data_IF_370536430757
#
_entry.id   IF_370536430757
#
_cell.length_a   1.000
_cell.length_b   1.000
_cell.length_c   1.000
_cell.angle_alpha   90.00
_cell.angle_beta   90.00
_cell.angle_gamma   90.00
#
_symmetry.space_group_name_H-M   'P 1'
#
loop_
_entity.id
_entity.type
_entity.pdbx_description
1 polymer ?
#
# COMPACT_ATOMS: atom_id res chain seq x y z
N UNK A 1 19.28 -29.98 1.55
CA UNK A 1 19.55 -30.93 2.38
C UNK A 1 18.50 -31.00 4.14
N UNK A 2 18.22 -32.38 4.29
CA UNK A 2 17.63 -32.19 5.98
C UNK A 2 18.85 -32.18 6.54
N UNK A 3 18.92 -31.93 7.79
CA UNK A 3 19.93 -32.36 9.03
C UNK A 3 19.72 -33.38 9.34
N UNK A 4 20.84 -34.18 9.35
CA UNK A 4 20.64 -35.64 9.91
C UNK A 4 20.72 -35.70 11.47
N UNK A 5 21.10 -34.41 12.34
CA UNK A 5 21.14 -34.32 13.85
C UNK A 5 20.55 -33.13 14.23
N UNK A 6 19.97 -33.22 15.69
CA UNK A 6 19.71 -32.00 16.34
C UNK A 6 20.43 -30.98 16.42
N UNK A 7 19.95 -29.57 16.34
CA UNK A 7 20.88 -28.61 16.22
C UNK A 7 20.48 -27.35 17.12
N UNK A 8 21.67 -26.77 17.81
CA UNK A 8 20.93 -26.27 19.33
C UNK A 8 20.91 -26.64 20.38
N UNK A 9 19.97 -25.97 21.24
CA UNK A 9 20.27 -26.19 22.87
C UNK A 9 20.41 -27.60 23.22
N UNK A 10 21.56 -27.96 23.79
CA UNK A 10 21.42 -29.48 24.04
C UNK A 10 21.14 -30.76 22.90
N UNK A 11 21.45 -30.34 21.69
CA UNK A 11 21.40 -30.93 20.26
C UNK A 11 22.83 -31.68 20.12
N UNK A 12 22.54 -32.58 19.42
CA UNK A 12 24.29 -33.45 18.68
C UNK A 12 24.76 -32.41 18.50
N UNK A 13 24.40 -31.00 17.91
CA UNK A 13 24.92 -30.07 16.78
C UNK A 13 26.22 -31.13 16.45
N UNK A 14 26.07 -31.82 15.16
CA UNK A 14 26.65 -32.19 14.12
C UNK A 14 27.37 -31.51 13.36
N UNK A 15 28.50 -30.96 13.03
CA UNK A 15 29.17 -30.00 12.04
C UNK A 15 28.38 -29.83 10.83
N UNK A 16 27.92 -30.77 10.23
CA UNK A 16 27.49 -30.45 8.61
C UNK A 16 25.97 -29.85 8.90
N UNK A 17 25.51 -30.30 10.17
CA UNK A 17 24.21 -29.55 10.34
C UNK A 17 24.03 -28.02 10.84
N UNK A 18 25.47 -27.87 11.68
CA UNK A 18 25.25 -26.83 12.35
C UNK A 18 25.63 -25.74 11.33
N UNK A 19 26.16 -25.96 10.13
CA UNK A 19 26.74 -25.52 9.24
C UNK A 19 25.44 -25.00 8.49
N UNK A 20 24.55 -25.86 7.88
CA UNK A 20 23.32 -25.84 7.41
C UNK A 20 22.71 -24.72 8.27
N UNK A 21 21.89 -25.10 9.54
CA UNK A 21 21.12 -23.82 10.21
C UNK A 21 22.09 -22.86 10.62
N UNK A 22 23.16 -22.58 10.66
CA UNK A 22 23.92 -21.17 10.42
C UNK A 22 23.44 -19.91 8.96
N UNK A 23 23.91 -21.28 8.38
CA UNK A 23 23.27 -20.55 6.68
C UNK A 23 21.83 -20.07 6.47
N UNK A 24 20.83 -21.03 6.85
CA UNK A 24 19.56 -20.64 6.69
C UNK A 24 19.07 -19.37 7.89
N UNK A 25 20.22 -19.52 8.98
CA UNK A 25 19.59 -18.50 9.97
C UNK A 25 20.02 -17.21 9.82
N UNK A 26 21.14 -17.13 8.90
CA UNK A 26 21.53 -15.66 8.41
C UNK A 26 20.57 -15.04 7.36
N UNK A 27 19.73 -16.05 6.35
CA UNK A 27 19.01 -15.19 5.80
C UNK A 27 17.37 -14.55 6.38
N UNK A 28 16.94 -15.04 7.41
CA UNK A 28 16.77 -14.17 8.32
C UNK A 28 17.37 -13.36 9.24
N UNK A 29 18.39 -13.23 9.88
CA UNK A 29 18.88 -12.51 10.40
C UNK A 29 19.18 -11.41 9.55
N UNK A 30 19.50 -11.64 8.39
CA UNK A 30 19.70 -10.40 7.13
C UNK A 30 18.27 -9.87 6.66
N UNK A 31 17.73 -10.29 6.46
CA UNK A 31 16.29 -9.82 6.51
C UNK A 31 15.39 -8.93 7.46
N UNK A 32 16.15 -9.74 8.90
CA UNK A 32 15.53 -8.63 9.52
C UNK A 32 16.27 -7.49 10.25
N UNK A 33 17.66 -7.53 9.88
CA UNK A 33 18.43 -6.40 10.12
C UNK A 33 19.09 -6.48 11.10
N UNK A 34 19.25 -8.49 11.39
CA UNK A 34 19.74 -8.56 12.48
C UNK A 34 21.58 -9.07 12.02
N UNK A 35 22.24 -8.82 12.86
CA UNK A 35 23.69 -9.41 12.67
C UNK A 35 23.83 -10.94 12.58
N UNK A 36 24.58 -11.02 11.23
CA UNK A 36 24.75 -12.65 10.43
C UNK A 36 25.79 -13.50 11.55
N UNK A 37 25.45 -14.58 11.77
CA UNK A 37 26.32 -15.78 12.10
C UNK A 37 27.65 -15.39 11.44
N UNK A 38 28.87 -16.21 12.01
CA UNK A 38 29.92 -16.46 11.39
C UNK A 38 28.98 -18.05 11.38
N UNK A 39 29.57 -18.70 10.01
CA UNK A 39 29.17 -19.66 9.38
C UNK A 39 30.09 -21.15 9.60
N UNK A 40 30.51 -21.19 10.77
CA UNK A 40 32.04 -21.87 11.36
C UNK A 40 31.09 -23.53 11.88
N UNK A 41 30.24 -23.75 11.77
CA UNK A 41 29.83 -25.41 12.40
C UNK A 41 29.99 -25.67 13.75
N UNK A 42 30.13 -23.97 14.65
CA UNK A 42 30.04 -24.25 16.10
C UNK A 42 29.09 -23.62 16.44
N UNK A 43 28.09 -24.69 17.12
CA UNK A 43 27.00 -24.46 17.93
C UNK A 43 26.95 -23.53 19.28
N UNK A 44 27.72 -22.38 19.26
CA UNK A 44 27.53 -21.54 20.32
C UNK A 44 26.74 -21.01 20.91
N UNK A 45 26.44 -19.51 22.10
CA UNK A 45 25.56 -19.38 22.45
C UNK A 45 24.64 -18.10 21.54
N UNK A 46 25.48 -17.47 20.13
CA UNK A 46 25.23 -16.49 19.57
C UNK A 46 24.15 -18.02 18.67
N UNK A 47 24.33 -18.99 17.58
CA UNK A 47 23.70 -19.79 17.35
C UNK A 47 22.26 -20.08 17.99
N UNK A 48 22.14 -20.59 19.31
CA UNK A 48 21.65 -21.09 20.30
C UNK A 48 20.62 -19.91 20.23
N UNK A 49 20.73 -19.09 20.54
CA UNK A 49 20.80 -17.36 20.59
C UNK A 49 19.40 -16.62 19.39
N UNK A 50 20.24 -17.14 18.17
CA UNK A 50 19.49 -17.05 16.91
C UNK A 50 18.14 -18.21 17.01
N UNK A 51 18.38 -19.50 16.97
CA UNK A 51 17.46 -20.40 16.67
C UNK A 51 16.18 -19.76 17.66
N UNK A 52 16.46 -19.80 19.21
CA UNK A 52 15.42 -19.43 19.86
C UNK A 52 14.57 -17.95 19.50
N UNK A 53 15.19 -16.88 19.29
CA UNK A 53 15.29 -15.70 18.60
C UNK A 53 13.95 -15.84 17.05
N UNK A 54 14.63 -17.34 16.45
CA UNK A 54 13.95 -17.45 15.51
C UNK A 54 12.23 -17.90 15.69
N UNK A 55 12.64 -19.24 16.53
CA UNK A 55 11.11 -19.57 16.74
C UNK A 55 10.32 -18.70 17.80
N UNK A 56 10.66 -17.76 18.40
CA UNK A 56 9.74 -16.73 19.08
C UNK A 56 9.08 -15.61 18.11
N UNK A 57 10.21 -14.66 17.42
CA UNK A 57 9.54 -14.07 16.23
C UNK A 57 9.32 -14.69 14.77
N UNK A 58 9.39 -15.47 14.37
CA UNK A 58 9.12 -15.92 13.08
C UNK A 58 8.33 -17.22 12.83
N UNK A 59 7.67 -17.65 14.16
CA UNK A 59 7.16 -18.99 14.19
C UNK A 59 5.76 -18.50 15.29
N UNK A 60 5.98 -17.77 16.05
CA UNK A 60 5.48 -16.81 17.23
C UNK A 60 5.52 -18.42 18.55
N UNK A 61 6.10 -19.02 18.80
CA UNK A 61 6.32 -19.86 19.39
C UNK A 61 6.19 -19.34 21.00
N UNK A 62 5.22 -19.46 21.94
CA UNK A 62 4.90 -19.47 23.60
C UNK A 62 6.08 -19.67 24.23
N UNK A 63 6.94 -21.16 23.73
CA UNK A 63 8.18 -20.83 24.35
C UNK A 63 9.59 -21.53 23.58
N UNK A 64 9.74 -20.40 22.89
CA UNK A 64 10.91 -20.68 22.55
C UNK A 64 12.02 -21.85 23.22
N UNK A 65 12.25 -22.75 22.60
CA UNK A 65 13.40 -24.27 23.16
C UNK A 65 14.78 -23.99 22.46
N UNK A 66 14.86 -23.15 21.61
CA UNK A 66 16.21 -22.86 21.21
C UNK A 66 16.82 -24.21 20.49
N UNK A 67 16.23 -25.11 20.16
CA UNK A 67 16.44 -26.58 19.59
C UNK A 67 15.94 -26.70 18.43
N UNK A 68 16.63 -27.25 17.51
CA UNK A 68 15.78 -27.59 15.83
C UNK A 68 16.17 -29.28 16.29
N UNK A 69 14.91 -29.92 15.72
CA UNK A 69 14.97 -31.24 15.31
C UNK A 69 14.81 -31.53 14.02
N UNK A 70 15.54 -33.06 13.23
CA UNK A 70 15.39 -33.07 11.88
C UNK A 70 14.05 -33.58 11.94
N UNK A 71 13.65 -32.59 10.80
CA UNK A 71 11.71 -32.94 10.17
C UNK A 71 11.38 -31.78 11.36
N UNK A 72 11.33 -31.68 12.33
CA UNK A 72 10.58 -30.65 13.31
C UNK A 72 9.65 -29.25 12.63
N UNK A 73 9.43 -28.61 13.48
CA UNK A 73 8.43 -27.53 13.39
C UNK A 73 9.47 -26.57 12.82
N UNK A 74 10.37 -26.39 13.56
CA UNK A 74 11.42 -25.27 13.38
C UNK A 74 12.62 -25.68 12.22
N UNK A 75 12.64 -27.12 11.53
CA UNK A 75 13.42 -26.74 10.50
C UNK A 75 12.50 -26.68 9.22
N UNK A 76 11.29 -27.60 9.45
CA UNK A 76 10.55 -27.07 7.92
C UNK A 76 10.23 -25.48 7.37
N UNK A 77 10.12 -24.92 8.92
CA UNK A 77 10.31 -23.23 8.66
C UNK A 77 10.87 -22.82 8.10
N UNK A 78 12.27 -22.94 8.70
CA UNK A 78 13.43 -22.25 8.47
C UNK A 78 13.93 -23.16 7.22
N UNK A 79 14.11 -24.01 6.95
CA UNK A 79 14.34 -24.88 5.89
C UNK A 79 13.39 -24.31 4.82
N UNK A 80 11.84 -23.77 4.65
CA UNK A 80 11.18 -22.89 3.84
C UNK A 80 11.51 -22.14 3.91
N UNK A 81 12.42 -20.95 4.47
CA UNK A 81 12.65 -19.55 4.59
C UNK A 81 11.55 -18.83 5.24
N UNK A 82 10.81 -19.35 5.86
CA UNK A 82 9.80 -18.47 6.80
C UNK A 82 10.37 -17.57 7.36
N UNK A 83 9.50 -16.11 7.48
CA UNK A 83 10.54 -15.01 8.17
C UNK A 83 11.89 -14.44 7.45
N UNK A 84 12.16 -15.29 6.31
CA UNK A 84 13.17 -14.67 6.28
C UNK A 84 13.03 -14.00 4.30
N UNK A 85 11.55 -13.77 4.39
CA UNK A 85 10.83 -12.91 2.93
C UNK A 85 9.97 -12.58 3.59
N UNK A 86 9.34 -10.91 2.34
CA UNK A 86 8.11 -10.47 3.41
C UNK A 86 6.83 -11.34 2.82
N UNK A 87 6.07 -10.94 3.92
CA UNK A 87 4.73 -12.04 3.32
C UNK A 87 3.78 -11.86 2.38
N UNK A 88 3.55 -12.68 1.56
CA UNK A 88 2.86 -13.11 0.64
C UNK A 88 1.90 -12.08 -0.02
N UNK A 89 1.90 -11.77 -0.99
CA UNK A 89 0.47 -10.48 -1.46
C UNK A 89 -0.42 -11.51 -1.39
N UNK A 90 -1.98 -10.74 -1.52
CA UNK A 90 -3.34 -11.50 -1.44
C UNK A 90 -3.91 -10.96 -0.52
N UNK A 91 -5.17 -11.47 -0.21
CA UNK A 91 -6.24 -10.64 0.76
C UNK A 91 -6.11 -10.96 2.06
N UNK A 92 -5.40 -11.87 2.61
CA UNK A 92 -5.43 -11.90 3.59
C UNK A 92 -3.87 -10.72 4.58
N UNK A 93 -2.66 -10.93 3.28
CA UNK A 93 -1.80 -9.29 3.10
C UNK A 93 -2.75 -8.21 3.87
N UNK A 94 -3.13 -7.68 2.55
CA UNK A 94 -4.48 -6.83 2.65
C UNK A 94 -5.04 -6.11 4.03
N UNK A 95 -6.14 -7.49 3.87
CA UNK A 95 -6.71 -7.05 5.11
C UNK A 95 -6.02 -6.63 6.38
N UNK A 96 -4.41 -7.40 6.65
CA UNK A 96 -3.68 -7.18 7.82
C UNK A 96 -2.64 -5.55 7.49
N UNK A 97 -2.85 -5.30 6.40
CA UNK A 97 -1.91 -4.07 6.64
C UNK A 97 -2.56 -2.86 6.06
N UNK A 98 -3.88 -2.93 5.57
CA UNK A 98 -4.89 -1.86 4.62
C UNK A 98 -5.07 -0.04 5.66
N UNK A 99 -5.43 -0.71 7.52
CA UNK A 99 -5.10 0.71 7.89
C UNK A 99 -3.92 1.55 7.88
N UNK A 100 -2.78 1.10 7.31
CA UNK A 100 -1.23 1.80 7.08
C UNK A 100 -1.38 2.77 6.14
N UNK A 101 -2.40 2.39 4.79
CA UNK A 101 -2.81 3.09 3.94
C UNK A 101 -3.87 3.72 3.41
N UNK A 102 -4.34 4.62 4.31
CA UNK A 102 -5.77 4.97 3.81
C UNK A 102 -5.82 6.12 3.03
N UNK A 103 -7.07 6.43 1.94
CA UNK A 103 -7.10 7.26 1.59
C UNK A 103 -7.60 8.28 2.03
N UNK A 104 -7.67 9.76 1.70
CA UNK A 104 -8.57 10.93 2.33
C UNK A 104 -9.27 11.67 2.05
N UNK A 105 -10.13 12.16 2.35
CA UNK A 105 -11.62 13.04 1.71
C UNK A 105 -11.46 14.58 2.46
N UNK A 106 -10.27 14.56 2.97
CA UNK A 106 -9.72 15.78 4.28
C UNK A 106 -8.96 17.01 3.24
N UNK A 107 -9.99 17.97 3.04
CA UNK A 107 -9.58 19.01 2.38
C UNK A 107 -7.96 19.50 2.91
N UNK A 108 -7.64 19.51 4.09
CA UNK A 108 -6.17 19.46 4.64
C UNK A 108 -4.93 18.96 4.41
N UNK A 109 -4.98 17.94 3.81
CA UNK A 109 -4.95 16.88 3.33
C UNK A 109 -4.07 17.22 1.53
N UNK A 110 -4.28 18.16 1.14
CA UNK A 110 -4.06 18.70 0.09
C UNK A 110 -3.14 19.51 -0.13
N UNK A 111 -1.90 19.48 -1.17
CA UNK A 111 -0.95 20.07 -0.86
C UNK A 111 -1.21 21.99 -1.02
N UNK A 112 -0.69 22.50 -1.29
CA UNK A 112 -0.05 23.98 -1.35
C UNK A 112 -0.14 23.94 -2.89
N UNK A 113 -0.37 24.88 -3.28
CA UNK A 113 -1.20 26.09 -3.17
C UNK A 113 -2.64 25.66 -3.49
N UNK A 114 -2.71 24.34 -4.07
CA UNK A 114 -4.45 23.65 -4.25
C UNK A 114 -5.35 23.73 -2.95
N UNK A 115 -4.59 23.21 -1.89
CA UNK A 115 -5.50 23.57 -0.70
C UNK A 115 -6.25 24.43 -0.49
N UNK A 116 -5.23 25.56 -0.46
CA UNK A 116 -5.60 26.89 0.03
C UNK A 116 -6.85 27.44 -1.29
N UNK A 117 -6.85 27.06 -2.68
CA UNK A 117 -7.54 27.43 -3.64
C UNK A 117 -8.78 26.41 -4.01
N UNK A 118 -8.99 25.46 -2.82
CA UNK A 118 -10.17 24.52 -2.99
C UNK A 118 -10.57 24.77 -1.32
N UNK A 119 -9.95 25.49 -0.23
CA UNK A 119 -10.68 25.94 0.54
C UNK A 119 -11.90 27.38 0.31
N UNK A 120 -11.04 27.96 -0.50
CA UNK A 120 -11.37 29.22 -1.04
C UNK A 120 -12.63 29.01 -1.89
N UNK A 121 -12.92 27.65 -2.80
CA UNK A 121 -13.47 27.82 -3.58
C UNK A 121 -14.70 27.13 -3.00
N UNK A 122 -14.57 26.39 -2.14
CA UNK A 122 -15.81 25.06 -1.29
C UNK A 122 -16.30 26.76 0.20
N UNK A 123 -15.39 27.41 0.14
CA UNK A 123 -16.29 28.47 1.00
C UNK A 123 -17.21 29.56 -0.26
N UNK A 124 -16.37 30.00 -0.76
CA UNK A 124 -17.74 30.44 -1.86
C UNK A 124 -19.03 29.73 -2.41
N UNK A 125 -18.50 28.46 -2.20
CA UNK A 125 -19.96 27.38 -2.70
C UNK A 125 -20.77 27.66 -1.61
N UNK A 126 -20.46 27.21 -0.42
CA UNK A 126 -21.14 26.80 1.05
C UNK A 126 -21.82 28.74 1.04
N UNK A 127 -21.03 29.66 0.99
CA UNK A 127 -21.94 31.12 1.23
C UNK A 127 -22.69 31.10 0.27
N UNK A 128 -22.74 30.49 -1.08
CA UNK A 128 -23.44 30.49 -1.54
C UNK A 128 -25.15 29.60 -1.93
N UNK A 129 -24.74 29.18 -1.06
CA UNK A 129 -26.22 27.89 -0.55
C UNK A 129 -25.99 26.80 -1.20
N UNK A 130 -25.01 26.59 -2.01
CA UNK A 130 -24.41 25.29 -2.84
C UNK A 130 -24.07 24.43 -1.80
N UNK A 131 -24.78 22.65 -1.76
CA UNK A 131 -24.54 21.79 -1.59
C UNK A 131 -23.05 21.14 -2.15
N UNK A 132 -22.07 20.53 -1.02
CA UNK A 132 -21.24 20.15 -1.73
C UNK A 132 -20.56 18.60 -0.92
N UNK A 133 -20.56 17.47 -1.27
CA UNK A 133 -20.03 16.33 -0.88
C UNK A 133 -18.60 15.59 -1.43
N UNK A 134 -18.10 16.12 -0.39
CA UNK A 134 -16.66 15.29 -1.07
C UNK A 134 -16.15 14.06 -0.86
N UNK A 135 -15.84 13.17 -1.73
CA UNK A 135 -15.55 11.68 -1.77
C UNK A 135 -13.93 11.42 -1.54
N UNK A 136 -13.38 12.08 -2.47
CA UNK A 136 -11.92 11.56 -2.34
C UNK A 136 -11.14 13.18 -2.52
N UNK A 137 -9.95 13.01 -2.13
CA UNK A 137 -8.70 14.13 -1.93
C UNK A 137 -7.16 12.95 -2.35
N UNK A 138 -6.50 13.01 -1.46
CA UNK A 138 -5.20 12.08 -0.95
C UNK A 138 -5.39 10.54 -1.45
N UNK A 139 -4.68 10.52 -2.26
CA UNK A 139 -4.45 8.90 -2.31
C UNK A 139 -3.19 8.39 -1.92
N UNK A 140 -3.26 7.86 -1.26
CA UNK A 140 -1.86 6.95 -0.19
C UNK A 140 -0.99 6.46 -1.94
N UNK A 141 0.11 6.63 -1.38
CA UNK A 141 1.32 6.74 -2.58
C UNK A 141 1.08 5.24 -2.88
N UNK A 142 1.77 4.35 -1.29
CA UNK A 142 2.07 3.05 -1.40
C UNK A 142 0.40 2.29 -1.62
N UNK A 143 -0.72 2.99 -1.46
CA UNK A 143 -1.85 2.02 -1.70
C UNK A 143 -2.24 1.93 -3.61
N UNK A 144 -2.06 3.45 -4.36
CA UNK A 144 -1.20 3.35 -5.65
C UNK A 144 -0.77 2.20 -6.49
N UNK A 145 0.51 2.45 -5.34
CA UNK A 145 1.34 1.34 -5.90
C UNK A 145 1.02 -0.11 -5.92
N UNK A 146 0.58 -0.60 -4.41
CA UNK A 146 -0.38 -1.91 -4.39
C UNK A 146 -1.24 -1.98 -5.62
N UNK A 147 -2.53 -1.28 -5.83
CA UNK A 147 -3.27 -0.89 -6.60
C UNK A 147 -3.14 -1.74 -7.86
N UNK A 148 -2.02 -0.43 -8.39
CA UNK A 148 -1.19 -0.53 -10.17
C UNK A 148 -0.40 -1.89 -10.12
N UNK A 149 0.20 -2.97 -9.33
CA UNK A 149 1.16 -3.69 -9.35
C UNK A 149 -0.01 -5.11 -9.13
N UNK A 150 -1.41 -4.73 -8.20
CA UNK A 150 -2.06 -5.94 -8.55
C UNK A 150 -2.45 -5.90 -9.61
N UNK A 151 -3.06 -5.36 -10.25
CA UNK A 151 -3.69 -5.12 -11.35
C UNK A 151 -2.64 -5.75 -12.60
N UNK A 152 -1.04 -5.01 -12.69
CA UNK A 152 -0.58 -5.48 -13.50
C UNK A 152 -0.12 -7.24 -13.82
N UNK A 153 0.06 -7.70 -12.25
CA UNK A 153 0.20 -9.09 -11.98
C UNK A 153 -0.99 -10.11 -12.23
N UNK A 154 -2.11 -9.41 -11.57
CA UNK A 154 -3.47 -9.93 -12.37
C UNK A 154 -3.22 -10.28 -13.69
N UNK A 155 -2.83 -9.49 -14.23
CA UNK A 155 -3.24 -9.81 -15.89
C UNK A 155 -1.67 -9.94 -16.69
N UNK A 156 -0.65 -10.25 -15.50
CA UNK A 156 0.27 -10.99 -16.95
C UNK A 156 0.95 -9.70 -17.16
N UNK A 157 0.71 -8.78 -17.28
CA UNK A 157 1.76 -7.33 -18.01
C UNK A 157 3.28 -7.10 -16.88
N UNK A 158 3.34 -7.37 -15.94
CA UNK A 158 4.43 -8.02 -14.88
C UNK A 158 4.50 -8.87 -14.65
N UNK A 159 5.74 -9.76 -14.80
CA UNK A 159 6.25 -10.58 -13.92
C UNK A 159 6.11 -10.63 -12.09
N UNK A 160 5.73 -11.69 -11.63
CA UNK A 160 5.41 -10.98 -9.88
C UNK A 160 6.91 -11.12 -9.29
N UNK A 161 7.80 -11.76 -9.92
CA UNK A 161 9.49 -11.40 -9.38
C UNK A 161 9.86 -10.29 -9.75
N UNK A 162 9.54 -9.75 -10.64
CA UNK A 162 9.50 -8.22 -11.38
C UNK A 162 8.78 -6.52 -10.71
N UNK A 163 7.70 -6.82 -10.14
CA UNK A 163 7.24 -5.89 -9.26
C UNK A 163 8.41 -4.94 -8.70
N UNK A 164 8.82 -4.27 -8.46
CA UNK A 164 9.60 -2.83 -8.11
C UNK A 164 9.39 -2.35 -6.72
N UNK A 165 10.13 -3.18 -5.97
CA UNK A 165 10.12 -2.92 -4.38
C UNK A 165 9.83 -1.54 -3.58
N UNK A 166 8.97 -1.22 -3.06
CA UNK A 166 8.94 -0.12 -2.19
C UNK A 166 8.93 -0.08 -1.12
N UNK A 167 10.15 0.66 -0.94
CA UNK A 167 10.99 1.28 0.41
C UNK A 167 9.83 0.93 1.58
N UNK A 168 10.14 0.12 2.72
CA UNK A 168 9.37 0.43 3.94
C UNK A 168 7.60 -0.33 3.66
N UNK A 169 7.60 -1.08 2.25
CA UNK A 169 6.56 -1.80 2.23
C UNK A 169 7.19 -3.61 2.26
N UNK A 170 6.76 -4.13 3.11
CA UNK A 170 7.09 -5.70 3.03
C UNK A 170 6.18 -6.67 2.26
N UNK A 171 6.03 -6.89 1.35
CA UNK A 171 5.06 -7.59 0.60
C UNK A 171 6.51 -8.70 -0.24
N UNK A 172 5.85 -9.75 -0.89
CA UNK A 172 6.46 -10.93 -2.02
C UNK A 172 5.21 -11.06 -2.56
N UNK A 173 5.55 -10.26 -4.23
CA UNK A 173 4.34 -10.86 -5.20
C UNK A 173 4.44 -12.19 -5.98
N UNK A 174 5.99 -12.65 -5.55
CA UNK A 174 5.79 -14.14 -6.59
C UNK A 174 5.86 -15.54 -5.05
N UNK A 175 5.02 -16.01 -5.79
CA UNK A 175 4.63 -17.46 -4.52
C UNK A 175 5.18 -18.58 -4.84
N UNK A 176 6.29 -18.23 -6.02
CA UNK A 176 7.11 -19.43 -6.49
C UNK A 176 6.49 -19.90 -7.46
N UNK A 177 5.17 -20.21 -7.54
CA UNK A 177 4.37 -20.16 -8.53
C UNK A 177 3.60 -18.82 -9.50
N UNK A 178 3.55 -18.77 -10.62
CA UNK A 178 2.39 -17.78 -11.45
C UNK A 178 1.29 -18.28 -11.22
N UNK A 179 0.38 -19.31 -11.22
CA UNK A 179 -0.79 -19.22 -11.03
C UNK A 179 -1.08 -18.50 -9.73
N UNK A 180 -0.87 -19.50 -8.53
CA UNK A 180 -0.70 -18.96 -6.91
C UNK A 180 -0.47 -16.99 -7.43
N UNK A 181 0.57 -16.68 -8.00
CA UNK A 181 1.02 -14.89 -7.62
C UNK A 181 -0.17 -14.58 -8.29
N UNK A 182 -0.81 -14.51 -9.67
CA UNK A 182 -1.99 -14.31 -10.01
C UNK A 182 -3.40 -14.49 -9.85
N UNK A 183 -3.42 -15.43 -8.94
CA UNK A 183 -4.93 -15.43 -8.02
C UNK A 183 -4.77 -14.98 -7.16
N UNK A 184 -3.44 -14.32 -5.97
CA UNK A 184 -3.45 -13.67 -5.31
C UNK A 184 -3.11 -12.06 -5.49
N UNK A 185 -2.75 -11.96 -6.77
CA UNK A 185 -3.18 -10.28 -7.07
C UNK A 185 -4.46 -9.83 -7.42
N UNK A 186 -5.11 -11.15 -8.43
CA UNK A 186 -6.37 -10.94 -8.02
C UNK A 186 -7.48 -11.29 -6.98
N UNK A 187 -7.18 -11.29 -6.18
CA UNK A 187 -7.58 -11.40 -4.77
C UNK A 187 -7.62 -9.54 -3.97
N UNK A 188 -6.78 -9.36 -4.41
CA UNK A 188 -6.54 -7.73 -4.15
C UNK A 188 -7.32 -6.53 -4.57
N UNK A 189 -7.36 -7.19 -6.60
CA UNK A 189 -7.55 -6.55 -7.42
C UNK A 189 -9.14 -6.45 -7.26
N UNK A 190 -10.18 -7.23 -6.70
CA UNK A 190 -11.78 -6.94 -6.14
C UNK A 190 -11.46 -6.36 -4.80
N UNK A 191 -10.38 -6.64 -3.78
CA UNK A 191 -10.80 -6.12 -2.85
C UNK A 191 -10.59 -4.20 -3.27
N UNK A 192 -9.86 -4.20 -3.77
CA UNK A 192 -9.55 -2.43 -4.39
C UNK A 192 -10.84 -1.98 -5.70
N UNK A 193 -11.90 -2.93 -5.79
CA UNK A 193 -12.36 -2.52 -6.67
C UNK A 193 -12.04 -2.01 -7.99
N UNK A 194 -11.27 -2.76 -8.60
CA UNK A 194 -10.36 -2.27 -9.48
C UNK A 194 -10.40 -2.82 -11.53
N UNK A 195 -11.36 -1.89 -11.97
CA UNK A 195 -12.11 -2.46 -13.63
C UNK A 195 -10.47 -1.90 -14.46
N UNK A 196 -9.72 -1.25 -14.26
CA UNK A 196 -8.73 -0.50 -15.08
C UNK A 196 -7.90 -0.55 -14.36
N UNK A 197 -6.34 -0.26 -15.10
CA UNK A 197 -5.08 -0.27 -14.97
C UNK A 197 -4.74 1.63 -13.80
N UNK A 198 -4.58 1.26 -12.55
CA UNK A 198 -4.58 2.30 -11.61
C UNK A 198 -3.48 2.96 -11.86
N UNK A 199 -3.00 4.27 -12.63
CA UNK A 199 -2.22 4.62 -12.75
C UNK A 199 -1.39 5.59 -11.47
N UNK A 200 -0.30 5.68 -12.05
CA UNK A 200 0.96 6.02 -10.67
C UNK A 200 1.38 7.38 -10.69
N UNK A 201 0.41 8.43 -11.53
CA UNK A 201 0.70 9.49 -12.30
C UNK A 201 -0.19 10.38 -11.98
N UNK A 202 -1.92 9.88 -10.99
CA UNK A 202 -2.55 10.42 -10.91
C UNK A 202 -2.71 11.87 -9.90
N UNK A 203 -2.65 12.86 -10.34
CA UNK A 203 -3.20 13.83 -9.31
C UNK A 203 -3.61 13.44 -7.91
N UNK A 204 -4.63 12.94 -7.98
CA UNK A 204 -4.99 12.31 -6.36
C UNK A 204 -3.72 11.52 -5.27
N UNK A 205 -2.78 11.49 -6.18
CA UNK A 205 -1.26 10.90 -5.55
C UNK A 205 -0.77 11.53 -4.76
N UNK A 206 -0.68 12.86 -5.95
CA UNK A 206 0.63 14.09 -5.33
C UNK A 206 -0.66 15.38 -4.57
N UNK A 207 -1.87 15.15 -3.92
CA UNK A 207 -2.70 15.50 -3.04
C UNK A 207 -2.90 17.25 -4.02
N UNK A 208 -3.61 16.78 -5.47
CA UNK A 208 -3.70 17.99 -6.20
C UNK A 208 -4.77 17.77 -7.34
N UNK A 209 -5.95 16.72 -6.39
CA UNK A 209 -6.95 16.45 -7.24
C UNK A 209 -8.14 16.14 -6.04
N UNK A 210 -9.43 16.63 -6.05
CA UNK A 210 -10.39 16.12 -5.32
C UNK A 210 -11.46 16.08 -6.31
N UNK A 211 -12.15 14.68 -5.57
CA UNK A 211 -13.54 14.24 -6.34
C UNK A 211 -14.87 14.97 -5.39
N UNK A 212 -15.63 15.93 -5.81
CA UNK A 212 -16.77 15.99 -5.12
C UNK A 212 -18.05 16.36 -6.05
N UNK A 213 -19.37 16.11 -5.45
CA UNK A 213 -20.58 16.42 -6.14
C UNK A 213 -20.99 17.91 -5.26
N UNK A 214 -21.37 18.65 -6.27
CA UNK A 214 -21.78 20.35 -6.03
C UNK A 214 -23.48 20.26 -6.84
N UNK A 215 -23.82 20.52 -6.04
CA UNK A 215 -25.70 21.10 -6.13
C UNK A 215 -26.01 21.90 -5.66
N UNK A 216 -26.95 22.98 -6.54
CA UNK A 216 -28.03 24.09 -5.75
C UNK A 216 -29.11 24.40 -6.24
N UNK A 217 -29.68 24.68 -5.61
CA UNK A 217 -31.82 25.37 -6.18
C UNK A 217 -31.27 26.42 -6.34
N UNK A 218 -32.30 26.75 -7.96
CA UNK A 218 -32.54 28.63 -8.17
C UNK A 218 -31.75 28.90 -8.82
N UNK A 219 -31.47 29.87 -8.85
CA UNK A 219 -30.09 30.68 -9.64
C UNK A 219 -28.78 30.82 -8.38
N UNK A 220 -27.69 30.48 -8.36
CA UNK A 220 -26.52 30.72 -7.31
C UNK A 220 -25.50 31.86 -7.70
N UNK A 221 -26.10 32.88 -6.51
CA UNK A 221 -25.24 33.71 -6.54
C UNK A 221 -23.87 33.74 -5.69
N UNK A 222 -22.78 33.14 -6.45
CA UNK A 222 -21.61 33.43 -5.88
C UNK A 222 -20.78 34.26 -5.65
N UNK A 223 -19.27 34.43 -5.47
CA UNK A 223 -18.54 35.02 -5.45
C UNK A 223 -17.39 34.67 -6.58
N UNK A 224 -16.79 35.00 -7.53
CA UNK A 224 -15.77 34.43 -7.95
C UNK A 224 -14.54 35.01 -7.35
N UNK A 225 -13.41 34.76 -7.28
CA UNK A 225 -11.80 34.81 -6.79
C UNK A 225 -11.63 36.50 -6.36
N UNK A 226 -12.33 37.41 -7.22
CA UNK A 226 -12.05 38.89 -7.70
C UNK A 226 -13.31 39.24 -6.37
N UNK A 227 -13.92 38.70 -5.66
CA UNK A 227 -14.97 39.07 -4.63
C UNK A 227 -16.29 39.38 -5.92
N UNK A 228 -16.40 39.28 -6.89
CA UNK A 228 -17.30 39.67 -7.90
C UNK A 228 -18.73 38.62 -7.48
N UNK A 229 -19.78 38.88 -7.96
CA UNK A 229 -20.82 37.89 -7.89
C UNK A 229 -21.15 37.58 -9.08
N UNK A 230 -21.35 36.56 -9.68
CA UNK A 230 -21.58 35.66 -10.44
C UNK A 230 -23.13 35.36 -10.05
N UNK A 231 -24.23 34.99 -11.09
CA UNK A 231 -25.00 34.64 -11.27
C UNK A 231 -24.86 33.13 -12.01
N UNK A 232 -24.91 31.62 -11.50
CA UNK A 232 -24.97 30.50 -12.49
C UNK A 232 -26.62 29.82 -12.24
N UNK A 233 -26.92 29.22 -13.64
CA UNK A 233 -28.50 28.75 -13.66
C UNK A 233 -28.60 26.97 -13.75
N UNK A 234 -28.97 26.95 -14.75
CA UNK A 234 -29.19 25.75 -15.13
C UNK A 234 -27.65 25.18 -16.36
N UNK A 235 -27.45 24.10 -16.12
CA UNK A 235 -27.73 22.96 -15.52
C UNK A 235 -27.50 23.69 -13.76
N UNK A 236 -28.16 22.56 -12.81
CA UNK A 236 -27.77 22.92 -11.17
C UNK A 236 -26.63 21.90 -10.58
N UNK A 237 -25.61 21.58 -11.46
CA UNK A 237 -24.21 20.29 -11.06
C UNK A 237 -23.35 20.55 -11.72
N UNK A 238 -22.62 20.26 -10.59
CA UNK A 238 -21.62 20.49 -10.49
C UNK A 238 -20.49 19.92 -12.02
N UNK A 239 -21.19 18.85 -12.12
CA UNK A 239 -20.46 17.95 -13.00
C UNK A 239 -20.64 18.57 -14.76
N UNK A 240 -21.66 19.22 -14.82
CA UNK A 240 -22.39 19.48 -15.81
C UNK A 240 -22.23 21.29 -16.13
N UNK A 241 -22.20 22.09 -15.32
CA UNK A 241 -22.38 23.41 -15.25
C UNK A 241 -21.25 24.21 -16.07
N UNK A 242 -21.00 24.75 -17.46
CA UNK A 242 -19.68 25.31 -18.09
C UNK A 242 -19.22 26.51 -17.02
N UNK A 243 -20.36 27.57 -16.35
CA UNK A 243 -20.21 28.30 -16.28
C UNK A 243 -19.85 28.54 -14.63
N UNK A 244 -19.78 27.37 -13.61
CA UNK A 244 -19.26 26.70 -12.63
C UNK A 244 -17.69 26.41 -12.67
N UNK A 245 -17.74 25.49 -13.54
CA UNK A 245 -16.39 25.34 -13.78
C UNK A 245 -15.73 26.36 -14.46
N UNK A 246 -16.05 27.19 -14.88
CA UNK A 246 -15.21 28.60 -15.18
C UNK A 246 -14.36 29.74 -14.06
N UNK A 247 -15.81 29.20 -13.23
CA UNK A 247 -15.49 30.19 -12.03
C UNK A 247 -14.80 29.75 -11.02
N UNK A 248 -14.73 28.06 -10.94
CA UNK A 248 -13.54 27.14 -10.60
C UNK A 248 -12.23 27.14 -10.76
N UNK A 249 -12.58 27.42 -12.10
CA UNK A 249 -10.66 27.93 -12.74
C UNK A 249 -10.25 29.02 -12.54
N UNK A 250 -11.20 29.94 -11.77
CA UNK A 250 -10.64 31.27 -11.03
C UNK A 250 -10.31 31.35 -10.10
N UNK A 251 -11.03 29.75 -9.31
CA UNK A 251 -10.01 29.35 -7.86
C UNK A 251 -8.89 29.03 -8.14
N UNK A 252 -8.44 28.47 -9.75
CA UNK A 252 -7.50 27.07 -9.73
C UNK A 252 -7.83 25.65 -9.19
N UNK A 253 -9.09 25.65 -9.76
CA UNK A 253 -9.61 24.37 -9.74
C UNK A 253 -10.30 24.14 -11.32
N UNK A 254 -9.68 22.93 -12.04
CA UNK A 254 -9.99 23.11 -13.35
C UNK A 254 -10.79 21.76 -13.06
N UNK A 255 -12.29 21.54 -13.79
CA UNK A 255 -12.75 20.50 -14.09
C UNK A 255 -12.34 19.20 -14.90
N UNK A 256 -12.27 18.09 -15.09
CA UNK A 256 -12.08 17.10 -15.17
C UNK A 256 -13.37 16.29 -16.15
N UNK A 257 -13.50 16.62 -17.48
CA UNK A 257 -14.71 16.28 -17.74
C UNK A 257 -15.44 15.03 -18.32
N UNK A 258 -14.05 14.46 -18.54
CA UNK A 258 -14.27 12.63 -18.18
C UNK A 258 -14.82 11.76 -17.36
N UNK A 259 -14.41 12.67 -16.11
CA UNK A 259 -14.13 11.99 -14.85
C UNK A 259 -15.75 12.76 -13.90
N UNK A 260 -16.58 12.76 -13.60
CA UNK A 260 -17.57 14.03 -13.28
C UNK A 260 -17.70 14.35 -12.07
N UNK A 261 -16.74 13.61 -11.29
CA UNK A 261 -16.36 14.22 -9.96
C UNK A 261 -15.50 14.96 -10.04
N UNK A 262 -14.65 14.79 -10.65
CA UNK A 262 -12.91 15.42 -10.34
C UNK A 262 -12.82 16.53 -10.68
N UNK A 263 -11.92 17.32 -9.84
CA UNK A 263 -11.09 18.42 -9.88
C UNK A 263 -9.76 18.48 -9.74
N UNK A 264 -8.94 19.24 -10.76
CA UNK A 264 -7.37 19.33 -9.90
C UNK A 264 -6.82 20.74 -10.73
N UNK A 265 -5.66 20.50 -10.23
CA UNK A 265 -5.15 22.40 -10.40
C UNK A 265 -4.82 21.96 -12.21
N UNK A 266 -5.02 21.43 -13.09
CA UNK A 266 -4.01 21.35 -14.21
C UNK A 266 -5.77 20.75 -15.07
N UNK A 267 -6.55 19.81 -14.77
CA UNK A 267 -7.59 19.50 -15.30
C UNK A 267 -7.69 17.73 -15.69
N UNK A 268 -6.13 16.90 -14.95
CA UNK A 268 -6.16 16.00 -14.92
C UNK A 268 -5.74 14.85 -14.28
#
# INVERSE_FOLDING_TARGET
>A
MPIGASVGKNGVNDLADVLVVQHLLNAWLGFTGQKLLPTTGECGTLTVAAITGYQGKALAMPAPDGLISPGGRTWTALAAGQGARPPLSGADWWNANQARYPNSAAVADLVQPFRDNVAAFLKALKDAGATVAVSSTRRNATRAHLMHYSWRVANGSVAPNKVPALPGLAIQWDHGDLAKSKAAAQQMVKLFQIAFEPSLTSRHIEGRAIDMTIGWTGTLKIKDKAGKTREIGTPRAGDTNTDLHKLGAGYGLIKLLSDPPHWSDDGR
#
